data_IF_900594654215
#
_entry.id   IF_900594654215
#
_cell.length_a   1.000
_cell.length_b   1.000
_cell.length_c   1.000
_cell.angle_alpha   90.00
_cell.angle_beta   90.00
_cell.angle_gamma   90.00
#
_symmetry.space_group_name_H-M   'P 1'
#
loop_
_entity.id
_entity.type
_entity.pdbx_description
1 polymer ?
#
# COMPACT_ATOMS: atom_id res chain seq x y z
N UNK A 1 -21.64 -8.87 -7.55
CA UNK A 1 -20.07 -8.97 -7.75
C UNK A 1 -19.04 -8.68 -6.81
N UNK A 2 -18.70 -9.90 -6.40
CA UNK A 2 -17.26 -9.42 -5.60
C UNK A 2 -16.02 -8.37 -5.62
N UNK A 3 -15.79 -7.58 -4.82
CA UNK A 3 -14.78 -6.91 -5.36
C UNK A 3 -13.56 -8.27 -5.40
N UNK A 4 -12.36 -7.99 -6.03
CA UNK A 4 -11.20 -8.48 -6.25
C UNK A 4 -9.99 -7.94 -6.67
N UNK A 5 -9.00 -8.29 -6.21
CA UNK A 5 -7.19 -7.24 -6.67
C UNK A 5 -7.16 -8.13 -7.99
N UNK A 6 -6.65 -6.97 -8.65
CA UNK A 6 -6.01 -6.87 -10.43
C UNK A 6 -5.00 -6.58 -10.27
N UNK A 7 -3.93 -7.38 -10.97
CA UNK A 7 -2.67 -6.69 -11.16
C UNK A 7 -2.21 -6.43 -12.66
N UNK A 8 -2.13 -4.82 -13.21
CA UNK A 8 -1.96 -4.85 -14.24
C UNK A 8 -0.48 -4.38 -14.73
N UNK A 9 0.02 -4.98 -15.08
CA UNK A 9 1.62 -4.14 -15.75
C UNK A 9 1.62 -3.55 -16.36
N UNK A 10 1.83 -2.20 -16.27
CA UNK A 10 2.04 -0.87 -17.49
C UNK A 10 2.66 -1.42 -18.62
N UNK A 11 2.52 -0.89 -19.94
CA UNK A 11 3.59 -0.53 -21.02
C UNK A 11 4.94 -0.27 -20.64
N UNK A 12 4.92 0.30 -19.42
CA UNK A 12 6.18 1.17 -18.93
C UNK A 12 6.96 0.00 -17.96
N UNK A 13 7.94 0.00 -18.63
CA UNK A 13 8.96 -1.34 -17.46
C UNK A 13 9.08 -0.88 -16.00
N UNK A 14 8.98 0.23 -15.80
CA UNK A 14 9.14 0.63 -14.65
C UNK A 14 8.19 0.75 -13.54
N UNK A 15 6.77 0.44 -13.59
CA UNK A 15 5.67 0.50 -13.01
C UNK A 15 4.88 -0.92 -13.11
N UNK A 16 4.35 -1.01 -11.52
CA UNK A 16 3.32 -1.90 -10.93
C UNK A 16 2.23 -0.71 -11.09
N UNK A 17 1.07 -1.64 -11.28
CA UNK A 17 -0.45 -1.19 -11.01
C UNK A 17 -1.23 -2.74 -10.00
N UNK A 18 -1.76 -2.13 -9.14
CA UNK A 18 -2.75 -2.86 -8.85
C UNK A 18 -3.96 -2.27 -8.35
N UNK A 19 -5.18 -2.93 -8.66
CA UNK A 19 -6.53 -2.14 -9.09
C UNK A 19 -7.20 -2.59 -8.30
N UNK A 20 -8.04 -2.63 -7.19
CA UNK A 20 -9.16 -3.44 -6.56
C UNK A 20 -10.42 -2.57 -6.10
N UNK A 21 -11.56 -3.32 -6.17
CA UNK A 21 -12.50 -2.48 -5.74
C UNK A 21 -13.13 -2.92 -4.47
N UNK A 22 -13.74 -1.78 -3.86
CA UNK A 22 -14.56 -2.69 -2.59
C UNK A 22 -15.71 -1.45 -2.38
N UNK A 23 -16.96 -2.57 -1.72
CA UNK A 23 -18.17 -2.25 -1.26
C UNK A 23 -17.91 -1.22 0.05
N UNK A 24 -17.65 -0.27 -0.40
CA UNK A 24 -17.52 0.49 0.78
C UNK A 24 -17.23 2.27 0.56
N UNK A 25 -17.41 3.12 1.05
CA UNK A 25 -17.07 4.59 0.72
C UNK A 25 -16.31 4.58 0.89
N UNK A 26 -15.20 5.94 -0.34
CA UNK A 26 -13.64 5.94 -0.33
C UNK A 26 -13.38 6.39 1.03
N UNK A 27 -14.26 7.23 1.68
CA UNK A 27 -13.88 8.31 3.12
C UNK A 27 -13.26 6.86 4.16
N UNK A 28 -14.22 5.72 4.20
CA UNK A 28 -13.80 4.59 5.30
C UNK A 28 -12.31 4.25 4.44
N UNK A 29 -12.44 3.74 2.81
CA UNK A 29 -11.09 3.20 2.70
C UNK A 29 -10.22 4.20 2.66
N UNK A 30 -10.27 5.37 2.44
CA UNK A 30 -9.03 6.32 2.94
C UNK A 30 -8.62 6.24 4.30
N UNK A 31 -9.81 6.45 5.07
CA UNK A 31 -9.50 6.27 7.11
C UNK A 31 -8.48 5.09 7.07
N UNK A 32 -8.60 3.89 6.69
CA UNK A 32 -8.08 2.35 7.00
C UNK A 32 -6.11 2.74 6.52
N UNK A 33 -6.57 3.77 5.12
CA UNK A 33 -5.02 4.01 4.80
C UNK A 33 -4.09 5.02 5.47
N UNK A 34 -4.68 5.79 6.34
CA UNK A 34 -4.18 7.18 7.10
C UNK A 34 -4.22 7.01 8.14
N UNK A 35 -4.88 6.07 9.04
CA UNK A 35 -4.47 5.37 10.48
C UNK A 35 -3.50 4.76 11.13
N UNK A 36 -2.58 4.82 12.01
CA UNK A 36 -1.52 4.07 11.85
C UNK A 36 -2.33 2.91 12.63
N UNK A 37 -3.48 2.49 13.57
CA UNK A 37 -4.01 1.31 13.77
C UNK A 37 -4.65 0.52 12.89
N UNK A 38 -5.31 1.14 12.20
CA UNK A 38 -5.80 0.64 10.78
C UNK A 38 -4.64 -0.21 10.23
N UNK A 39 -3.61 0.14 9.48
CA UNK A 39 -2.53 0.35 8.60
C UNK A 39 -1.89 -1.40 9.81
N UNK A 40 -1.99 -1.18 10.77
CA UNK A 40 -1.52 -2.53 11.54
C UNK A 40 -1.84 -3.76 11.20
N UNK A 41 -3.27 -3.28 10.95
CA UNK A 41 -4.16 -4.42 10.67
C UNK A 41 -4.51 -5.39 9.56
N UNK A 42 -3.22 -4.57 8.42
CA UNK A 42 -3.83 -5.03 6.75
C UNK A 42 -2.40 -4.96 6.02
N UNK A 43 -1.47 -4.07 6.79
CA UNK A 43 -0.33 -3.72 5.80
C UNK A 43 0.64 -4.80 5.51
N UNK A 44 0.94 -5.11 4.27
CA UNK A 44 1.40 -6.28 3.81
C UNK A 44 0.99 -7.37 3.57
N UNK A 45 2.24 -8.19 2.63
CA UNK A 45 1.62 -9.80 2.37
C UNK A 45 1.10 -10.80 3.58
N UNK A 46 0.28 -11.58 3.09
CA UNK A 46 -0.44 -13.09 4.17
C UNK A 46 0.93 -13.09 4.90
N UNK A 47 0.76 -13.12 6.15
CA UNK A 47 1.43 -13.37 7.22
C UNK A 47 2.65 -12.69 7.60
N UNK A 48 2.10 -11.39 7.21
CA UNK A 48 3.25 -10.30 7.26
C UNK A 48 2.50 -9.70 8.98
N UNK A 49 2.91 -8.60 9.88
CA UNK A 49 3.44 -7.85 10.85
C UNK A 49 3.36 -6.81 10.62
N UNK A 50 2.76 -5.71 10.98
CA UNK A 50 3.49 -4.81 11.04
C UNK A 50 3.15 -3.38 12.36
N UNK A 51 4.54 -3.22 12.40
CA UNK A 51 4.73 -2.30 13.93
C UNK A 51 5.24 -1.08 13.62
N UNK A 52 4.52 0.14 13.79
CA UNK A 52 4.72 1.47 13.79
C UNK A 52 5.28 1.99 14.38
N UNK A 53 6.51 2.51 14.33
CA UNK A 53 7.58 3.49 15.51
C UNK A 53 7.33 5.21 15.33
N UNK A 54 7.00 5.61 14.26
CA UNK A 54 6.24 6.89 13.90
C UNK A 54 5.30 7.21 12.87
N UNK A 55 4.86 8.04 12.94
CA UNK A 55 3.52 8.09 11.98
C UNK A 55 3.22 9.63 11.89
N UNK A 56 3.46 10.71 10.67
CA UNK A 56 2.94 11.71 10.35
C UNK A 56 1.86 11.83 9.04
N UNK A 57 0.87 12.19 9.30
CA UNK A 57 0.02 12.15 8.39
C UNK A 57 -0.02 13.20 7.53
N UNK A 58 1.08 14.05 7.00
CA UNK A 58 1.36 15.50 5.98
C UNK A 58 1.89 15.20 5.38
N UNK A 59 1.93 16.26 4.23
CA UNK A 59 3.12 16.21 3.34
C UNK A 59 4.38 16.50 4.09
N UNK A 60 5.61 15.86 3.81
CA UNK A 60 6.66 15.60 4.12
C UNK A 60 6.70 14.84 5.12
N UNK A 61 5.52 14.54 5.63
CA UNK A 61 5.64 13.63 7.46
C UNK A 61 5.99 12.41 6.75
N UNK A 62 6.53 11.72 7.73
CA UNK A 62 7.42 10.07 7.83
C UNK A 62 6.53 9.08 8.50
N UNK A 63 6.36 7.92 7.78
CA UNK A 63 6.00 6.91 8.43
C UNK A 63 6.91 5.69 8.30
N UNK A 64 7.46 5.75 9.59
CA UNK A 64 8.39 4.05 10.04
C UNK A 64 8.25 3.04 10.87
N UNK A 65 8.38 2.11 9.95
CA UNK A 65 7.47 0.73 10.48
C UNK A 65 8.55 -0.59 10.47
N UNK A 66 8.25 -1.36 11.09
CA UNK A 66 9.06 -2.88 10.56
C UNK A 66 7.84 -3.73 10.41
N UNK A 67 8.15 -4.27 9.28
CA UNK A 67 7.10 -5.89 8.54
C UNK A 67 7.96 -7.34 9.39
N UNK A 68 7.17 -7.51 9.64
CA UNK A 68 7.53 -8.93 10.51
C UNK A 68 7.21 -10.31 9.79
N UNK A 69 8.20 -10.39 9.04
CA UNK A 69 7.52 -11.75 8.16
C UNK A 69 7.48 -13.31 8.65
N UNK A 70 6.81 -13.77 8.40
CA UNK A 70 6.32 -15.24 8.32
C UNK A 70 7.07 -15.86 8.88
N UNK A 71 8.64 -16.05 7.91
CA UNK A 71 9.44 -16.57 8.24
C UNK A 71 10.85 -16.14 9.46
N UNK A 72 10.21 -15.28 10.36
CA UNK A 72 10.84 -14.71 11.15
C UNK A 72 11.94 -13.69 11.39
N UNK A 73 11.85 -13.02 10.23
CA UNK A 73 12.94 -11.77 9.23
C UNK A 73 11.82 -11.07 9.48
N UNK A 74 12.45 -9.60 10.43
CA UNK A 74 12.11 -8.21 10.43
C UNK A 74 12.60 -7.27 9.03
N UNK A 75 11.64 -6.76 8.40
CA UNK A 75 11.96 -5.62 7.27
C UNK A 75 11.97 -4.20 7.83
N UNK A 76 13.10 -3.15 7.75
CA UNK A 76 12.48 -1.61 8.52
C UNK A 76 12.29 -0.72 7.14
N UNK A 77 11.25 -0.12 7.18
CA UNK A 77 10.56 0.59 6.20
C UNK A 77 10.70 1.53 6.19
N UNK A 78 10.78 2.75 5.63
CA UNK A 78 10.73 3.89 5.79
C UNK A 78 9.64 4.76 4.35
N UNK A 79 8.51 5.42 4.80
CA UNK A 79 7.66 6.00 3.67
C UNK A 79 7.78 7.77 4.13
N UNK A 80 7.55 8.46 3.21
CA UNK A 80 7.54 9.73 3.03
C UNK A 80 6.49 10.28 2.34
N UNK A 81 5.24 11.21 3.31
CA UNK A 81 3.98 11.29 2.43
C UNK A 81 4.90 12.72 1.39
N UNK A 82 4.31 12.49 0.11
CA UNK A 82 4.26 14.06 -0.41
C UNK A 82 3.43 14.69 -0.99
N UNK A 83 2.19 13.89 -0.76
CA UNK A 83 0.81 14.66 -1.04
C UNK A 83 -0.02 13.54 -0.35
N UNK A 84 -1.03 14.32 -0.24
CA UNK A 84 -2.45 13.81 1.04
C UNK A 84 -3.68 14.85 0.00
N UNK A 85 -4.36 14.21 -0.27
CA UNK A 85 -5.54 14.81 -0.74
C UNK A 85 -6.77 13.93 -0.70
N UNK A 86 -7.33 14.25 0.81
CA UNK A 86 -8.62 13.79 1.35
C UNK A 86 -9.52 13.49 0.90
N UNK A 87 -10.53 12.73 -0.01
CA UNK A 87 -10.08 11.28 0.53
C UNK A 87 -9.58 10.46 -1.20
N UNK A 88 -9.31 11.48 -1.55
CA UNK A 88 -8.87 11.24 -3.57
C UNK A 88 -7.46 10.30 -3.74
N UNK A 89 -6.46 10.75 -3.27
CA UNK A 89 -5.43 10.30 -3.47
C UNK A 89 -3.95 10.92 -2.65
N UNK A 90 -3.00 10.23 -2.39
CA UNK A 90 -2.19 9.80 -1.58
C UNK A 90 -1.17 9.81 -2.40
N UNK A 91 -0.03 10.59 -2.26
CA UNK A 91 1.88 10.20 -2.99
C UNK A 91 2.47 9.85 -2.28
N UNK A 92 3.27 8.89 -2.00
CA UNK A 92 4.29 9.05 -0.99
C UNK A 92 5.42 8.24 -2.02
N UNK A 93 6.84 8.10 -1.01
CA UNK A 93 7.81 6.92 -2.14
C UNK A 93 8.52 6.41 -0.69
N UNK A 94 9.21 5.22 -1.19
CA UNK A 94 9.30 4.29 -0.25
C UNK A 94 11.20 4.35 0.08
N UNK A 95 11.68 4.42 1.18
CA UNK A 95 13.35 4.18 0.94
C UNK A 95 13.58 5.42 1.60
N UNK A 96 15.00 5.62 1.45
CA UNK A 96 15.51 6.66 1.89
C UNK A 96 16.42 6.76 2.75
N UNK A 97 16.49 5.95 3.89
CA UNK A 97 17.36 5.87 4.99
C UNK A 97 18.21 5.01 4.91
N UNK A 98 19.52 5.38 5.71
CA UNK A 98 20.60 4.21 5.89
C UNK A 98 20.26 2.77 6.64
N UNK A 99 19.25 2.71 7.45
CA UNK A 99 18.85 1.74 8.07
C UNK A 99 17.51 1.00 7.35
N UNK A 100 17.48 1.49 6.07
CA UNK A 100 16.01 0.97 5.40
C UNK A 100 16.46 0.27 4.34
N UNK A 101 15.63 -0.62 3.88
CA UNK A 101 15.73 -1.29 2.50
C UNK A 101 16.06 -0.79 1.32
N UNK A 102 17.27 -0.99 0.59
CA UNK A 102 17.50 -0.15 -0.76
C UNK A 102 16.93 0.21 -2.04
N UNK A 103 15.18 -0.66 -1.37
CA UNK A 103 14.19 -0.21 -2.42
C UNK A 103 13.85 0.93 -2.21
N UNK A 104 13.35 1.85 -3.81
CA UNK A 104 13.01 2.90 -3.87
C UNK A 104 12.01 3.09 -5.20
N UNK A 105 10.93 3.48 -4.44
CA UNK A 105 9.92 3.90 -5.25
C UNK A 105 9.16 4.24 -5.06
N UNK A 106 7.87 5.04 -6.23
CA UNK A 106 6.95 6.11 -5.51
C UNK A 106 5.59 5.62 -6.19
N UNK A 107 4.91 5.69 -4.88
CA UNK A 107 3.52 5.17 -4.87
C UNK A 107 2.56 5.96 -5.07
N UNK A 108 1.44 6.64 -6.17
CA UNK A 108 0.37 6.71 -6.38
C UNK A 108 -0.98 6.40 -5.93
N UNK A 109 -1.62 5.99 -4.50
CA UNK A 109 -3.05 5.89 -4.67
C UNK A 109 -4.26 6.33 -4.73
N UNK A 110 -5.11 5.99 -5.25
CA UNK A 110 -5.93 6.87 -6.27
C UNK A 110 -7.39 6.22 -5.78
N UNK A 111 -8.31 7.03 -5.13
CA UNK A 111 -9.87 6.57 -4.49
C UNK A 111 -11.05 6.97 -4.93
N UNK A 112 -11.11 6.63 -6.02
CA UNK A 112 -12.13 6.63 -7.24
C UNK A 112 -13.81 6.88 -6.79
N UNK A 113 -14.32 7.36 -6.23
CA UNK A 113 -15.83 6.92 -5.51
C UNK A 113 -17.08 6.66 -6.53
N UNK A 114 -17.11 5.44 -6.88
CA UNK A 114 -18.18 4.47 -8.02
C UNK A 114 -20.17 4.56 -7.05
N UNK A 115 -20.43 5.55 -6.56
CA UNK A 115 -21.70 5.68 -5.85
C UNK A 115 -21.64 5.17 -5.29
N UNK A 116 -20.78 4.85 -3.37
CA UNK A 116 -20.51 4.66 -2.56
C UNK A 116 -19.90 2.93 -2.54
N UNK A 117 -19.22 2.83 -3.85
CA UNK A 117 -18.02 1.72 -3.52
C UNK A 117 -16.53 2.55 -4.10
N UNK A 118 -15.37 2.16 -3.93
CA UNK A 118 -14.29 2.67 -3.94
C UNK A 118 -13.91 1.79 -5.12
N UNK A 119 -13.04 2.24 -6.17
CA UNK A 119 -12.06 1.64 -7.18
C UNK A 119 -10.73 2.38 -6.66
N UNK A 120 -9.66 1.44 -5.84
CA UNK A 120 -8.93 1.74 -5.30
C UNK A 120 -7.45 1.02 -6.44
N UNK A 121 -6.81 2.40 -7.22
CA UNK A 121 -5.55 1.62 -7.93
C UNK A 121 -4.36 2.54 -7.28
N UNK A 122 -3.19 1.49 -6.86
CA UNK A 122 -1.88 1.74 -6.74
C UNK A 122 -1.07 1.87 -7.43
N UNK A 123 -0.43 2.76 -7.98
CA UNK A 123 0.15 2.47 -9.25
C UNK A 123 1.82 2.89 -8.65
N UNK A 124 2.56 2.18 -8.55
CA UNK A 124 4.34 1.93 -7.91
C UNK A 124 5.16 2.00 -8.92
N UNK A 125 6.19 3.38 -9.18
CA UNK A 125 7.20 3.75 -10.13
C UNK A 125 8.42 3.42 -9.77
N UNK A 126 9.12 3.02 -10.20
CA UNK A 126 10.86 2.26 -10.07
C UNK A 126 11.46 3.33 -10.49
N UNK A 127 12.87 3.23 -10.00
CA UNK A 127 13.69 4.16 -11.19
C UNK A 127 14.38 3.75 -12.06
N UNK A 128 14.04 2.68 -12.24
CA UNK A 128 14.24 1.98 -13.65
C UNK A 128 13.78 0.16 -13.97
N UNK A 129 13.76 -0.07 -15.00
CA UNK A 129 13.14 -1.64 -15.59
C UNK A 129 13.92 -2.68 -14.99
N UNK A 130 15.11 -2.15 -14.46
CA UNK A 130 15.81 -3.34 -13.95
C UNK A 130 15.61 -3.28 -12.21
N UNK A 131 15.27 -2.76 -11.34
CA UNK A 131 15.08 -2.31 -10.30
C UNK A 131 13.38 -2.61 -10.17
N UNK A 132 12.62 -2.94 -11.20
CA UNK A 132 11.52 -3.18 -10.71
C UNK A 132 11.38 -4.94 -11.19
N UNK A 133 12.17 -5.19 -11.95
CA UNK A 133 12.58 -6.46 -12.28
C UNK A 133 12.76 -7.69 -10.83
N UNK A 134 13.96 -6.72 -10.30
CA UNK A 134 14.84 -7.56 -8.72
C UNK A 134 13.84 -7.30 -7.70
N UNK A 135 13.17 -6.27 -7.88
CA UNK A 135 12.02 -6.20 -6.61
C UNK A 135 10.90 -7.31 -6.70
N UNK A 136 10.52 -7.68 -8.04
CA UNK A 136 9.31 -8.74 -8.40
C UNK A 136 9.97 -9.84 -7.99
N UNK A 137 11.57 -10.37 -8.37
CA UNK A 137 12.12 -11.05 -8.30
C UNK A 137 12.52 -11.62 -6.81
N UNK A 138 13.10 -10.76 -6.17
CA UNK A 138 13.26 -11.34 -4.68
C UNK A 138 12.64 -11.12 -3.94
N UNK A 139 11.52 -10.31 -4.06
CA UNK A 139 10.46 -10.10 -2.98
C UNK A 139 8.93 -10.22 -2.82
N UNK A 140 8.70 -10.99 -4.36
CA UNK A 140 7.52 -11.15 -4.97
C UNK A 140 6.62 -9.96 -5.31
N UNK A 141 7.09 -8.75 -5.22
CA UNK A 141 6.20 -7.44 -4.85
C UNK A 141 4.83 -7.72 -5.63
N UNK A 142 4.50 -8.20 -6.72
CA UNK A 142 3.59 -7.81 -7.27
C UNK A 142 2.94 -8.94 -6.95
N UNK A 143 2.52 -10.28 -6.41
CA UNK A 143 2.04 -10.73 -5.18
C UNK A 143 1.68 -10.20 -4.42
N UNK A 144 3.10 -9.83 -3.94
CA UNK A 144 2.69 -8.96 -2.35
C UNK A 144 1.62 -8.49 -2.67
N UNK A 145 1.71 -7.24 -3.44
CA UNK A 145 0.62 -5.98 -3.72
C UNK A 145 -0.93 -7.00 -3.59
N UNK A 146 -0.94 -7.80 -4.64
CA UNK A 146 -2.37 -8.58 -4.71
C UNK A 146 -2.77 -9.00 -3.41
N UNK A 147 -1.94 -9.93 -2.34
CA UNK A 147 -2.50 -10.23 -1.11
C UNK A 147 -2.38 -9.14 -0.37
N UNK A 148 -1.72 -7.93 -0.34
CA UNK A 148 -1.70 -6.67 0.73
C UNK A 148 -3.30 -5.95 0.34
N UNK A 149 -4.18 -6.08 -1.27
CA UNK A 149 -5.17 -5.07 -1.22
C UNK A 149 -5.84 -6.16 -0.78
N UNK A 150 -5.81 -7.57 -0.98
CA UNK A 150 -6.46 -8.65 -0.34
C UNK A 150 -6.88 -8.26 1.11
N UNK A 151 -5.90 -8.45 1.85
CA UNK A 151 -6.49 -8.04 3.12
C UNK A 151 -7.04 -6.87 3.58
N UNK A 152 -6.92 -5.70 3.10
CA UNK A 152 -7.30 -4.44 3.07
C UNK A 152 -8.76 -4.61 2.60
N UNK A 153 -8.94 -5.44 1.48
CA UNK A 153 -10.34 -5.43 1.33
C UNK A 153 -10.87 -6.41 2.36
N UNK A 154 -10.59 -7.49 2.80
CA UNK A 154 -11.19 -7.79 4.50
C UNK A 154 -11.33 -7.27 5.75
N UNK A 155 -10.41 -6.56 5.54
CA UNK A 155 -10.37 -5.46 6.81
C UNK A 155 -11.53 -4.17 6.97
N UNK A 156 -11.45 -3.98 5.56
CA UNK A 156 -12.68 -2.80 4.69
C UNK A 156 -13.69 -3.73 5.63
N UNK A 157 -14.03 -4.85 5.11
CA UNK A 157 -15.45 -5.53 5.23
C UNK A 157 -15.95 -5.29 6.83
N UNK A 158 -14.84 -5.69 7.45
CA UNK A 158 -14.80 -5.75 8.65
C UNK A 158 -15.10 -4.33 9.59
N UNK A 159 -14.66 -3.53 9.45
CA UNK A 159 -15.20 -2.11 9.47
C UNK A 159 -16.36 -1.47 8.88
N UNK A 160 -16.89 -2.36 7.79
CA UNK A 160 -18.25 -1.80 7.65
C UNK A 160 -19.39 -2.58 8.86
N UNK A 161 -18.91 -3.94 8.63
CA UNK A 161 -19.84 -4.76 9.87
C UNK A 161 -20.01 -3.83 10.92
N UNK A 162 -18.92 -3.37 11.56
CA UNK A 162 -19.17 -2.44 12.67
C UNK A 162 -19.68 -0.91 12.93
N UNK A 163 -20.09 -0.80 11.83
CA UNK A 163 -20.28 0.87 11.74
C UNK A 163 -22.48 1.08 12.08
#
# INVERSE_FOLDING_TARGET
MSARSSLVLDQDPCTIIGVREFDAPRELVFEAWTDPKHLAQWWGPNGFTTTTSAFDMRPGGVWRFVMHGPDGCDYENRITFDEIVKPERLVYHHGGGDDVEPVQFRTTVTFEDLGGRTRLTMRGVFPSAAERARVIKEYGADKGLVQTLGRLGDYVAKMMSHT
#
